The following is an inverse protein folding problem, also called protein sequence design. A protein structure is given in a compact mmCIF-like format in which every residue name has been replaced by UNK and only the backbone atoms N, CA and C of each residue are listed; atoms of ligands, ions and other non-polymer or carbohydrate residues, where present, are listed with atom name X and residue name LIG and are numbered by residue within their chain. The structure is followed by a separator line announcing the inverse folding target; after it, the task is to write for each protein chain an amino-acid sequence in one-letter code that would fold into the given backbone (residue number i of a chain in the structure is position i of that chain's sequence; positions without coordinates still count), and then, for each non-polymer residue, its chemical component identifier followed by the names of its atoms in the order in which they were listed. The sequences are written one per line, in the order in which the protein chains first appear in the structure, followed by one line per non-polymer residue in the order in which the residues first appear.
data_IF_190611556551
#
_entry.id   IF_190611556551
#
_cell.length_a   1.000
_cell.length_b   1.000
_cell.length_c   1.000
_cell.angle_alpha   90.00
_cell.angle_beta   90.00
_cell.angle_gamma   90.00
#
_symmetry.space_group_name_H-M   'P 1'
#
loop_
_entity.id
_entity.type
_entity.pdbx_description
1 polymer ?
#
# COMPACT_ATOMS: atom_id res chain seq x y z
N UNK A 1 -17.75 -36.59 22.28
CA UNK A 1 -17.64 -35.54 21.83
C UNK A 1 -16.09 -35.20 21.82
N UNK A 2 -14.96 -35.36 21.21
CA UNK A 2 -13.83 -34.81 20.35
C UNK A 2 -13.37 -33.78 20.11
N UNK A 3 -13.16 -32.79 20.94
CA UNK A 3 -12.74 -31.46 20.57
C UNK A 3 -11.29 -31.90 19.93
N UNK A 4 -11.38 -31.70 18.21
CA UNK A 4 -10.00 -31.76 17.72
C UNK A 4 -9.62 -29.95 18.31
N UNK A 5 -8.35 -30.30 19.04
CA UNK A 5 -7.69 -28.95 19.58
C UNK A 5 -6.99 -28.64 18.09
N UNK A 6 -7.59 -27.35 17.49
CA UNK A 6 -6.71 -27.13 15.95
C UNK A 6 -5.76 -26.72 16.47
N UNK A 7 -4.78 -27.36 16.36
CA UNK A 7 -2.83 -27.38 16.08
C UNK A 7 -2.71 -26.30 14.74
N UNK A 8 -2.25 -24.76 15.21
CA UNK A 8 -2.29 -23.65 14.23
C UNK A 8 -1.11 -24.33 13.53
N UNK A 9 -1.51 -24.18 12.27
CA UNK A 9 -0.35 -24.82 10.91
C UNK A 9 -0.04 -23.66 10.58
N UNK A 10 1.02 -23.23 11.22
CA UNK A 10 1.88 -21.98 10.93
C UNK A 10 2.52 -22.21 9.95
N UNK A 11 2.39 -23.35 8.76
CA UNK A 11 2.86 -23.02 7.43
C UNK A 11 1.69 -22.36 6.75
N UNK A 12 0.57 -22.37 6.85
CA UNK A 12 -0.65 -21.44 6.63
C UNK A 12 -0.39 -20.18 6.86
N UNK A 13 -0.09 -20.19 7.80
CA UNK A 13 0.10 -18.54 8.80
C UNK A 13 1.08 -17.67 7.93
N UNK A 14 2.42 -18.55 7.68
CA UNK A 14 3.33 -17.69 7.42
C UNK A 14 2.59 -17.54 5.76
N UNK A 15 2.46 -18.48 5.23
CA UNK A 15 1.79 -18.38 3.62
C UNK A 15 0.93 -17.32 3.37
N UNK A 16 0.19 -17.15 4.43
CA UNK A 16 -0.23 -15.78 4.46
C UNK A 16 -0.19 -14.58 4.42
N UNK A 17 0.48 -14.48 5.66
CA UNK A 17 1.56 -13.51 5.73
C UNK A 17 2.23 -12.90 4.60
N UNK A 18 3.10 -14.15 3.67
CA UNK A 18 3.66 -13.14 2.66
C UNK A 18 2.79 -12.75 1.68
N UNK A 19 1.67 -13.47 0.86
CA UNK A 19 0.92 -12.70 0.55
C UNK A 19 0.14 -11.49 0.51
N UNK A 20 0.18 -11.56 1.97
CA UNK A 20 -0.28 -10.19 2.14
C UNK A 20 0.78 -8.84 2.62
N UNK A 21 1.73 -9.35 2.65
CA UNK A 21 2.92 -8.34 2.88
C UNK A 21 3.26 -8.19 1.32
N UNK A 22 3.04 -8.83 0.14
CA UNK A 22 2.93 -8.56 -1.34
C UNK A 22 2.40 -8.17 -1.74
N UNK A 23 0.62 -8.34 -1.57
CA UNK A 23 -0.26 -7.17 -1.95
C UNK A 23 0.31 -6.26 -1.53
N UNK A 24 0.37 -5.81 0.14
CA UNK A 24 0.60 -4.35 0.62
C UNK A 24 1.72 -3.72 -0.17
N UNK A 25 2.90 -4.41 -0.24
CA UNK A 25 4.14 -4.03 -1.05
C UNK A 25 3.46 -2.84 -2.40
N UNK A 26 2.64 -3.94 -3.40
CA UNK A 26 2.24 -3.63 -4.62
C UNK A 26 1.29 -2.54 -4.76
N UNK A 27 0.56 -2.51 -3.26
CA UNK A 27 -0.69 -1.40 -3.38
C UNK A 27 0.46 0.31 -2.99
N UNK A 28 1.28 -0.26 -2.51
CA UNK A 28 2.46 1.20 -1.79
C UNK A 28 2.82 1.68 -2.85
N UNK A 29 3.63 0.79 -3.69
CA UNK A 29 4.12 0.60 -5.08
C UNK A 29 3.64 1.67 -6.18
N UNK A 30 1.92 1.33 -6.27
CA UNK A 30 0.74 1.78 -6.62
C UNK A 30 0.27 3.04 -6.52
N UNK A 31 0.48 3.03 -4.79
CA UNK A 31 0.08 4.81 -4.58
C UNK A 31 1.14 5.94 -4.67
N UNK A 32 2.65 5.18 -4.03
CA UNK A 32 3.41 6.23 -5.04
C UNK A 32 3.74 6.38 -6.17
N UNK A 33 3.76 5.51 -7.32
CA UNK A 33 3.02 5.64 -8.56
C UNK A 33 2.46 7.11 -8.70
N UNK A 34 0.78 6.41 -8.30
CA UNK A 34 -0.44 8.19 -8.72
C UNK A 34 0.79 9.19 -8.18
N UNK A 35 1.14 9.52 -7.05
CA UNK A 35 1.25 10.51 -6.22
C UNK A 35 2.65 10.88 -7.03
N UNK A 36 3.60 10.08 -7.78
CA UNK A 36 4.30 10.80 -8.86
C UNK A 36 3.85 11.43 -10.33
N UNK A 37 2.43 10.60 -10.71
CA UNK A 37 1.89 11.22 -11.76
C UNK A 37 1.44 12.03 -11.59
N UNK A 38 0.63 12.40 -10.32
CA UNK A 38 -0.20 13.73 -10.09
C UNK A 38 0.99 15.28 -10.01
N UNK A 39 2.05 14.96 -9.30
CA UNK A 39 3.52 15.59 -9.50
C UNK A 39 3.39 16.15 -11.26
N UNK A 40 4.21 15.04 -12.09
CA UNK A 40 4.28 14.89 -13.24
C UNK A 40 2.95 15.88 -13.97
N UNK A 41 1.86 15.43 -13.31
CA UNK A 41 0.48 16.52 -14.30
C UNK A 41 0.47 17.71 -14.01
N UNK A 42 0.96 17.90 -12.66
CA UNK A 42 1.45 19.52 -12.14
C UNK A 42 2.38 20.35 -12.94
N UNK A 43 3.52 19.13 -13.22
CA UNK A 43 4.26 19.94 -13.86
C UNK A 43 4.48 19.73 -15.85
N UNK A 44 3.08 19.58 -15.97
CA UNK A 44 2.37 19.71 -17.52
C UNK A 44 2.59 18.41 -18.62
N UNK A 45 2.83 17.75 -17.47
CA UNK A 45 3.76 16.44 -18.14
C UNK A 45 4.54 16.32 -18.68
N UNK A 46 5.72 17.46 -18.21
CA UNK A 46 7.08 17.51 -18.69
C UNK A 46 7.94 17.46 -17.48
N UNK A 47 9.31 16.49 -17.81
CA UNK A 47 10.21 16.81 -16.34
C UNK A 47 10.81 17.72 -16.32
N UNK A 48 11.14 18.59 -17.20
CA UNK A 48 11.70 20.00 -16.47
C UNK A 48 10.84 20.77 -15.39
N UNK A 49 9.77 20.84 -15.73
CA UNK A 49 8.72 21.65 -15.68
C UNK A 49 8.34 21.21 -14.08
N UNK A 50 8.14 19.52 -14.08
CA UNK A 50 8.35 18.95 -12.62
C UNK A 50 9.48 19.34 -11.58
N UNK A 51 10.77 19.06 -12.31
CA UNK A 51 11.84 19.26 -11.22
C UNK A 51 11.40 20.60 -11.17
N UNK A 52 11.33 21.83 -11.50
CA UNK A 52 11.69 22.78 -11.70
C UNK A 52 10.30 23.16 -10.44
N UNK A 53 9.31 22.34 -10.14
CA UNK A 53 8.29 23.28 -9.74
C UNK A 53 8.62 21.83 -7.87
N UNK A 54 9.28 20.73 -8.25
CA UNK A 54 9.69 20.19 -6.99
C UNK A 54 10.84 21.23 -6.41
N UNK A 55 11.85 21.58 -6.72
CA UNK A 55 12.63 22.54 -6.76
C UNK A 55 12.43 23.63 -5.93
N UNK A 56 11.45 24.35 -6.43
CA UNK A 56 10.90 25.34 -5.73
C UNK A 56 9.83 24.87 -4.39
N UNK A 57 9.21 23.93 -4.55
CA UNK A 57 8.57 23.68 -3.41
C UNK A 57 9.67 22.96 -2.31
N UNK A 58 10.99 22.35 -2.33
CA UNK A 58 11.94 22.42 -1.81
C UNK A 58 12.73 23.43 -0.90
N UNK A 59 12.65 23.94 -1.50
CA UNK A 59 13.05 25.69 -1.26
C UNK A 59 12.16 26.43 -0.52
N UNK A 60 10.75 26.37 -0.60
CA UNK A 60 10.07 26.84 0.24
C UNK A 60 9.44 25.98 1.47
N UNK A 61 10.00 24.53 1.81
CA UNK A 61 10.07 23.84 2.56
C UNK A 61 10.63 23.93 3.38
N UNK A 62 12.48 23.83 3.13
CA UNK A 62 13.52 24.48 3.96
C UNK A 62 13.27 25.63 4.82
N UNK A 63 12.61 26.52 3.67
CA UNK A 63 12.96 28.03 4.56
C UNK A 63 11.94 28.38 5.57
N UNK A 64 10.55 27.64 5.38
CA UNK A 64 9.19 27.36 6.08
C UNK A 64 9.54 27.50 7.44
N UNK A 65 8.80 28.16 8.57
CA UNK A 65 9.07 27.36 10.27
C UNK A 65 8.38 26.41 10.69
N UNK A 66 8.89 25.54 11.66
CA UNK A 66 8.69 24.48 12.15
C UNK A 66 7.29 24.11 12.38
N UNK A 67 6.54 25.04 12.44
CA UNK A 67 5.14 24.71 12.55
C UNK A 67 4.80 24.59 11.06
N UNK A 68 4.77 25.27 10.47
CA UNK A 68 4.26 25.01 8.71
C UNK A 68 4.87 23.99 8.16
N UNK A 69 6.64 23.28 8.69
CA UNK A 69 6.56 22.16 8.09
C UNK A 69 5.83 20.76 8.90
N UNK A 70 5.48 21.01 9.59
CA UNK A 70 4.96 19.85 10.70
C UNK A 70 3.37 20.03 9.64
N UNK A 71 2.67 21.01 9.48
CA UNK A 71 1.42 21.15 8.85
C UNK A 71 1.44 19.72 7.34
N UNK A 72 2.84 20.88 6.97
CA UNK A 72 2.68 20.16 5.32
C UNK A 72 3.59 18.78 5.64
N UNK A 73 4.12 18.27 6.17
CA UNK A 73 4.41 17.07 6.74
C UNK A 73 2.91 16.28 6.61
N UNK A 74 2.18 16.48 7.80
CA UNK A 74 0.53 16.22 8.11
C UNK A 74 0.37 15.79 6.39
N UNK A 75 0.07 17.06 5.56
CA UNK A 75 -1.00 17.31 4.76
C UNK A 75 -0.26 15.77 3.38
N UNK A 76 0.99 15.80 3.54
CA UNK A 76 1.80 14.98 2.14
C UNK A 76 1.19 13.63 2.78
N UNK A 77 1.10 13.03 4.51
CA UNK A 77 1.31 11.60 4.87
C UNK A 77 -0.27 11.35 4.23
N UNK A 78 -1.05 12.21 4.85
CA UNK A 78 -2.66 12.20 4.47
C UNK A 78 -3.38 11.91 3.51
N UNK A 79 -2.68 12.68 2.38
CA UNK A 79 -2.76 12.17 0.87
C UNK A 79 -2.14 11.42 0.56
N UNK A 80 -0.70 10.48 0.69
CA UNK A 80 -0.45 9.21 0.30
C UNK A 80 -1.20 8.35 1.04
N UNK A 81 -1.88 8.15 1.94
CA UNK A 81 -2.18 7.26 3.04
C UNK A 81 -3.91 7.35 2.19
N UNK A 82 -4.59 8.82 1.50
CA UNK A 82 -5.72 8.52 1.33
C UNK A 82 -5.52 7.80 -0.38
N UNK A 83 -4.54 8.36 -0.77
CA UNK A 83 -4.54 7.35 -2.47
C UNK A 83 -4.21 5.85 -2.24
N UNK A 84 -2.81 5.46 -0.87
CA UNK A 84 -3.35 4.22 -0.61
C UNK A 84 -4.30 3.33 -0.53
N UNK A 85 -5.31 4.25 0.50
CA UNK A 85 -6.87 3.35 0.66
C UNK A 85 -7.33 3.35 -0.49
N UNK A 86 -7.24 4.14 -1.55
CA UNK A 86 -7.78 4.17 -2.42
C UNK A 86 -7.49 3.11 -3.63
N UNK A 87 -6.12 2.94 -3.58
CA UNK A 87 -6.00 1.51 -5.03
C UNK A 87 -6.11 0.59 -4.07
N UNK A 88 -5.96 0.70 -2.69
CA UNK A 88 -6.12 -1.04 -2.11
C UNK A 88 -7.63 -1.07 -2.20
N UNK A 89 -8.42 -0.65 -1.75
CA UNK A 89 -9.99 -0.67 -2.16
C UNK A 89 -10.37 -1.10 -3.33
N UNK A 90 -9.95 -0.71 -4.76
CA UNK A 90 -10.03 -0.84 -6.08
C UNK A 90 -9.33 -2.36 -6.11
N UNK A 91 -8.31 -2.60 -5.33
CA UNK A 91 -7.88 -4.02 -5.56
C UNK A 91 -7.94 -4.97 -4.28
N UNK A 92 -8.98 -4.77 -3.92
CA UNK A 92 -10.03 -5.82 -2.77
C UNK A 92 -10.16 -6.97 -2.85
N UNK A 93 -9.72 -7.20 -4.82
CA UNK A 93 -10.31 -8.72 -4.91
C UNK A 93 -8.83 -9.70 -4.77
N UNK A 94 -8.08 -8.79 -4.88
CA UNK A 94 -6.48 -9.53 -4.35
C UNK A 94 -6.53 -10.05 -2.67
N UNK A 95 -6.96 -9.34 -2.05
CA UNK A 95 -7.26 -9.04 -0.47
C UNK A 95 -8.03 -11.14 -0.59
N UNK A 96 -9.47 -10.80 -1.14
CA UNK A 96 -10.00 -12.32 -0.63
C UNK A 96 -9.59 -13.46 -1.19
N UNK A 97 -8.57 -13.43 -2.18
CA UNK A 97 -7.82 -14.52 -2.51
C UNK A 97 -6.68 -14.61 -1.54
N UNK A 98 -6.35 -14.21 -0.56
CA UNK A 98 -5.28 -14.20 0.07
C UNK A 98 -5.72 -15.12 1.72
N UNK A 99 -6.94 -15.25 1.47
CA UNK A 99 -7.82 -15.86 2.25
C UNK A 99 -8.41 -17.46 1.76
N UNK A 100 -8.51 -17.28 0.63
CA UNK A 100 -9.00 -18.50 -0.18
C UNK A 100 -8.09 -19.83 -0.61
N UNK A 101 -6.88 -20.15 0.47
CA UNK A 101 -6.10 -21.09 0.18
C UNK A 101 -6.67 -22.28 1.32
N UNK A 102 -7.19 -23.52 0.72
CA UNK A 102 -7.97 -24.22 0.99
C UNK A 102 -7.42 -24.94 2.25
N UNK A 103 -8.27 -25.00 3.22
CA UNK A 103 -8.16 -26.00 4.22
C UNK A 103 -8.94 -26.98 4.15
N UNK A 104 -9.90 -26.92 2.77
CA UNK A 104 -10.63 -28.16 2.66
C UNK A 104 -10.30 -29.33 1.66
N UNK A 105 -9.17 -28.77 1.22
CA UNK A 105 -8.27 -30.19 -0.02
C UNK A 105 -7.15 -31.11 0.60
N UNK A 106 -7.56 -31.79 1.77
CA UNK A 106 -6.85 -33.01 2.12
C UNK A 106 -7.13 -34.13 2.97
N UNK A 107 -9.00 -34.19 2.99
CA UNK A 107 -9.63 -35.17 3.51
C UNK A 107 -10.60 -35.96 2.20
N UNK A 108 -10.30 -35.37 0.94
CA UNK A 108 -11.08 -36.33 0.30
C UNK A 108 -9.75 -37.12 -0.65
N UNK A 109 -8.75 -36.92 -0.38
CA UNK A 109 -7.71 -37.98 -1.14
C UNK A 109 -7.09 -39.12 -1.03
N UNK A 110 -8.29 -39.60 0.73
CA UNK A 110 -7.78 -40.49 1.34
C UNK A 110 -9.16 -41.80 1.07
N UNK A 111 -10.16 -41.29 0.54
CA UNK A 111 -11.75 -42.07 0.54
C UNK A 111 -11.97 -42.65 -1.01
#
# INVERSE_FOLDING_TARGET
MTRRASAINWGAVTACGLRLMGWFAVNVLAAAGVMALILFAIGDFSLPITMAQLANLADRYVAANAIRRDQFDKQVIIGFFAILLLVAFFRRSGFARAFEDPIGNKDSADA
#
